data_IF_883554633529
#
_entry.id   IF_883554633529
#
_cell.length_a   1.000
_cell.length_b   1.000
_cell.length_c   1.000
_cell.angle_alpha   90.00
_cell.angle_beta   90.00
_cell.angle_gamma   90.00
#
_symmetry.space_group_name_H-M   'P 1'
#
loop_
_entity.id
_entity.type
_entity.pdbx_description
1 polymer ?
#
# COMPACT_ATOMS: atom_id res chain seq x y z
N UNK A 1 -3.87 14.24 4.81
CA UNK A 1 -5.14 14.06 5.95
C UNK A 1 -5.13 12.47 5.85
N UNK A 2 -5.49 11.67 7.17
CA UNK A 2 -5.80 10.27 7.05
C UNK A 2 -7.41 10.40 6.21
N UNK A 3 -7.10 9.29 5.27
CA UNK A 3 -8.04 8.90 4.44
C UNK A 3 -8.83 7.90 5.20
N UNK A 4 -10.73 8.42 5.17
CA UNK A 4 -11.39 8.05 5.83
C UNK A 4 -11.71 6.70 5.73
N UNK A 5 -11.62 5.91 4.56
CA UNK A 5 -11.90 5.00 3.85
C UNK A 5 -10.46 4.49 3.00
N UNK A 6 -10.00 3.31 2.88
CA UNK A 6 -9.17 2.57 2.31
C UNK A 6 -9.70 1.41 1.53
N UNK A 7 -8.76 1.61 -0.07
CA UNK A 7 -9.34 0.51 -0.87
C UNK A 7 -8.77 -0.30 -0.86
N UNK A 8 -9.59 -1.52 -0.39
CA UNK A 8 -8.67 -2.84 -0.06
C UNK A 8 -8.98 -3.76 -0.93
N UNK A 9 -9.42 -3.89 -2.07
CA UNK A 9 -9.60 -4.64 -3.20
C UNK A 9 -10.55 -4.35 -4.45
N UNK A 10 -10.68 -5.14 -5.10
CA UNK A 10 -11.30 -4.99 -6.52
C UNK A 10 -12.64 -6.48 -6.45
N UNK A 11 -14.07 -6.51 -6.81
CA UNK A 11 -15.07 -7.17 -6.95
C UNK A 11 -14.59 -7.80 -8.23
N UNK A 12 -13.95 -8.95 -8.57
CA UNK A 12 -13.60 -9.43 -9.76
C UNK A 12 -14.47 -10.64 -10.44
N UNK A 13 -15.62 -11.16 -9.55
CA UNK A 13 -16.32 -11.89 -10.30
C UNK A 13 -17.76 -12.50 -8.96
N UNK A 14 -18.70 -13.06 -9.37
CA UNK A 14 -19.65 -13.65 -8.54
C UNK A 14 -19.16 -15.22 -7.99
N UNK A 15 -19.50 -15.63 -6.96
CA UNK A 15 -19.06 -17.14 -6.80
C UNK A 15 -20.47 -17.64 -6.46
N UNK A 16 -20.72 -18.64 -6.71
CA UNK A 16 -21.70 -19.57 -6.20
C UNK A 16 -23.43 -18.77 -6.89
N UNK A 17 -24.18 -19.34 -6.14
CA UNK A 17 -25.74 -18.72 -6.58
C UNK A 17 -26.11 -17.79 -5.23
N UNK A 18 -25.84 -17.78 -4.36
CA UNK A 18 -25.68 -17.13 -2.95
C UNK A 18 -25.18 -15.60 -3.18
N UNK A 19 -25.04 -15.42 -3.97
CA UNK A 19 -24.53 -13.72 -4.29
C UNK A 19 -23.50 -13.87 -3.44
N UNK A 20 -22.66 -14.57 -3.66
CA UNK A 20 -20.95 -14.44 -2.74
C UNK A 20 -20.42 -13.58 -3.97
N UNK A 21 -19.23 -13.09 -3.54
CA UNK A 21 -18.14 -11.96 -4.41
C UNK A 21 -17.45 -12.24 -4.52
N UNK A 22 -16.40 -12.67 -5.55
CA UNK A 22 -15.03 -12.98 -5.14
C UNK A 22 -14.13 -11.90 -5.43
N UNK A 23 -13.48 -11.32 -4.35
CA UNK A 23 -12.89 -10.11 -4.19
C UNK A 23 -10.96 -10.31 -4.09
N UNK A 24 -10.34 -9.51 -5.21
CA UNK A 24 -8.95 -9.75 -5.34
C UNK A 24 -8.46 -8.41 -4.49
N UNK A 25 -7.77 -8.90 -3.22
CA UNK A 25 -7.46 -7.86 -2.44
C UNK A 25 -6.26 -7.22 -3.04
N UNK A 26 -5.96 -6.11 -2.82
CA UNK A 26 -5.03 -4.97 -2.14
C UNK A 26 -4.36 -5.04 -1.18
N UNK A 27 -4.85 -5.88 0.08
CA UNK A 27 -3.55 -6.01 1.02
C UNK A 27 -2.80 -6.37 1.30
N UNK A 28 -1.87 -6.76 2.32
CA UNK A 28 -0.95 -7.42 2.17
C UNK A 28 -0.87 -8.66 2.12
N UNK A 29 -2.15 -9.41 3.00
CA UNK A 29 -2.38 -10.44 2.96
C UNK A 29 -4.09 -11.04 2.85
N UNK A 30 -4.63 -11.77 1.71
CA UNK A 30 -6.03 -12.16 2.33
C UNK A 30 -6.79 -12.00 3.48
N UNK A 31 -6.45 -12.61 4.44
CA UNK A 31 -6.63 -13.04 5.68
C UNK A 31 -6.93 -11.98 6.68
N UNK A 32 -6.55 -10.48 6.06
CA UNK A 32 -6.25 -9.49 6.87
C UNK A 32 -8.09 -9.17 6.43
N UNK A 33 -8.47 -8.83 4.98
CA UNK A 33 -9.82 -8.71 5.05
C UNK A 33 -11.50 -9.12 5.57
N UNK A 34 -10.73 -11.07 6.05
CA UNK A 34 -11.68 -11.40 6.91
C UNK A 34 -11.88 -10.94 8.04
N UNK A 35 -10.62 -9.93 8.43
CA UNK A 35 -11.12 -9.38 10.07
C UNK A 35 -12.23 -8.36 10.08
N UNK A 36 -12.57 -7.72 9.50
CA UNK A 36 -13.63 -6.92 9.14
C UNK A 36 -14.76 -7.01 8.70
N UNK A 37 -15.85 -6.76 9.81
CA UNK A 37 -17.52 -6.67 9.90
C UNK A 37 -18.15 -6.15 8.69
N UNK A 38 -17.67 -5.07 7.91
CA UNK A 38 -18.56 -3.95 7.54
C UNK A 38 -17.31 -3.37 5.94
N UNK A 39 -17.89 -3.18 4.76
CA UNK A 39 -17.43 -2.68 3.82
C UNK A 39 -17.81 -1.31 3.17
N UNK A 40 -17.19 -0.22 2.39
CA UNK A 40 -17.91 0.21 1.67
C UNK A 40 -17.61 0.24 0.35
N UNK A 41 -18.78 0.44 -0.70
CA UNK A 41 -19.25 -0.07 -1.94
C UNK A 41 -19.50 0.79 -2.77
N UNK A 42 -19.43 1.51 -4.00
CA UNK A 42 -20.05 2.95 -4.66
C UNK A 42 -20.68 3.87 -3.01
N UNK A 43 -20.14 4.30 -1.92
CA UNK A 43 -20.61 5.42 -0.84
C UNK A 43 -21.62 4.39 -0.43
N UNK A 44 -22.26 2.85 -0.89
CA UNK A 44 -22.77 2.44 0.54
C UNK A 44 -22.55 1.40 1.19
N UNK A 45 -22.59 1.43 2.65
CA UNK A 45 -22.45 0.30 3.28
C UNK A 45 -23.18 -0.91 3.09
N UNK A 46 -21.80 -2.02 3.30
CA UNK A 46 -22.13 -3.52 3.57
C UNK A 46 -21.71 -4.19 4.56
N UNK A 47 -22.60 -4.82 5.64
CA UNK A 47 -22.03 -5.52 6.75
C UNK A 47 -21.58 -6.91 5.82
N UNK A 48 -20.82 -7.78 6.23
CA UNK A 48 -20.08 -8.96 5.94
C UNK A 48 -20.51 -10.00 6.55
N UNK A 49 -20.93 -10.78 6.46
CA UNK A 49 -21.63 -11.92 7.15
C UNK A 49 -21.03 -12.84 6.97
N UNK A 50 -20.27 -13.23 6.22
CA UNK A 50 -18.72 -13.99 5.85
C UNK A 50 -17.81 -13.94 5.14
N UNK A 51 -16.68 -13.83 5.30
CA UNK A 51 -15.52 -13.92 4.14
C UNK A 51 -14.46 -14.99 4.74
N UNK A 52 -13.75 -15.64 3.24
CA UNK A 52 -12.88 -16.80 3.51
C UNK A 52 -11.76 -16.62 2.28
N UNK A 53 -10.83 -17.17 2.73
CA UNK A 53 -9.75 -16.62 1.84
C UNK A 53 -9.81 -17.93 0.85
N UNK A 54 -9.81 -17.89 -0.34
CA UNK A 54 -9.53 -18.63 -1.64
C UNK A 54 -8.10 -18.48 -2.83
N UNK A 55 -7.01 -19.15 -2.32
CA UNK A 55 -6.05 -19.13 -2.92
C UNK A 55 -5.92 -17.86 -2.67
N UNK A 56 -5.23 -17.17 -3.57
CA UNK A 56 -4.89 -15.58 -3.67
C UNK A 56 -6.19 -13.82 -3.52
N UNK A 57 -7.23 -14.85 -3.60
CA UNK A 57 -8.93 -14.24 -3.17
C UNK A 57 -9.22 -13.91 -2.29
N UNK A 58 -10.38 -13.44 -1.72
CA UNK A 58 -11.68 -13.51 -0.95
C UNK A 58 -12.54 -14.16 -1.78
N UNK A 59 -13.51 -14.89 -1.32
CA UNK A 59 -14.77 -15.05 -1.16
C UNK A 59 -15.76 -14.05 -0.02
N UNK A 60 -16.60 -13.36 0.03
CA UNK A 60 -17.18 -12.38 0.73
C UNK A 60 -18.72 -12.31 0.51
N UNK A 61 -19.29 -12.77 1.62
CA UNK A 61 -20.77 -12.61 1.52
C UNK A 61 -21.65 -11.45 2.18
N UNK A 62 -21.96 -10.41 1.53
CA UNK A 62 -22.28 -9.09 2.22
C UNK A 62 -23.62 -9.35 2.09
N UNK A 63 -24.17 -8.79 3.53
CA UNK A 63 -26.08 -8.82 3.80
C UNK A 63 -26.50 -8.18 2.73
N UNK A 64 -27.58 -8.43 2.74
CA UNK A 64 -28.86 -8.50 1.72
C UNK A 64 -27.79 -8.74 0.16
N UNK A 65 -27.62 -8.91 -0.26
CA UNK A 65 -26.52 -9.34 -1.55
C UNK A 65 -26.90 -11.27 -1.65
N UNK A 66 -28.12 -11.74 -2.07
CA UNK A 66 -28.82 -13.12 -1.75
C UNK A 66 -28.54 -13.78 -3.72
N UNK A 67 -28.42 -13.12 -4.40
CA UNK A 67 -28.22 -13.60 -5.06
C UNK A 67 -27.50 -13.48 -6.27
N UNK A 68 -27.13 -14.33 -7.56
CA UNK A 68 -25.91 -14.30 -8.36
C UNK A 68 -25.95 -12.68 -9.08
N UNK A 69 -27.70 -12.19 -9.80
CA UNK A 69 -27.65 -11.01 -10.39
C UNK A 69 -27.55 -9.78 -9.31
N UNK A 70 -27.58 -9.69 -8.06
CA UNK A 70 -27.39 -8.63 -6.78
C UNK A 70 -25.99 -8.69 -7.28
N UNK A 71 -24.93 -9.78 -6.47
CA UNK A 71 -23.80 -9.77 -6.75
C UNK A 71 -22.79 -9.02 -7.77
N UNK A 72 -23.64 -9.81 -9.21
CA UNK A 72 -23.31 -8.92 -10.49
C UNK A 72 -23.09 -7.49 -11.02
N UNK A 73 -24.04 -7.67 -10.04
CA UNK A 73 -24.11 -5.64 -10.20
C UNK A 73 -22.89 -5.12 -9.65
N UNK A 74 -22.38 -5.37 -8.64
CA UNK A 74 -21.07 -5.58 -7.69
C UNK A 74 -19.75 -5.31 -8.66
N UNK A 75 -20.28 -6.16 -9.70
CA UNK A 75 -18.60 -6.64 -10.44
C UNK A 75 -17.79 -5.64 -10.94
N UNK A 76 -16.83 -5.11 -10.53
CA UNK A 76 -15.55 -3.69 -11.27
C UNK A 76 -15.58 -3.13 -10.05
N UNK A 77 -16.55 -3.26 -8.74
CA UNK A 77 -16.49 -1.97 -7.95
C UNK A 77 -15.27 -2.37 -7.49
N UNK A 78 -14.63 -1.02 -6.50
CA UNK A 78 -13.63 -1.22 -5.14
C UNK A 78 -14.38 -1.68 -4.48
N UNK A 79 -13.96 -2.28 -3.39
CA UNK A 79 -14.43 -2.14 -1.90
C UNK A 79 -13.81 -2.14 -1.35
N UNK A 80 -14.15 -0.91 -0.21
CA UNK A 80 -13.08 0.62 0.85
C UNK A 80 -13.11 -0.23 2.20
N UNK A 81 -12.52 -0.16 2.99
CA UNK A 81 -12.45 -0.41 4.70
C UNK A 81 -12.68 0.99 5.19
N UNK A 82 -13.41 0.79 6.14
CA UNK A 82 -13.43 2.44 6.92
C UNK A 82 -11.99 2.27 7.84
N UNK A 83 -11.14 3.52 7.86
CA UNK A 83 -10.19 3.70 8.67
C UNK A 83 -10.08 3.09 10.08
N UNK A 84 -11.59 3.27 10.71
CA UNK A 84 -11.54 3.45 11.79
C UNK A 84 -11.72 2.08 12.34
N UNK A 85 -12.01 1.46 11.49
CA UNK A 85 -12.35 -0.05 11.83
C UNK A 85 -10.55 -0.73 11.63
N UNK A 86 -9.90 -0.11 11.13
CA UNK A 86 -8.34 -0.73 11.33
C UNK A 86 -6.92 -0.45 12.53
N UNK A 87 -7.08 -1.40 13.38
CA UNK A 87 -6.92 -1.49 14.44
C UNK A 87 -4.99 -1.33 14.24
N UNK A 88 -4.79 -0.30 15.41
CA UNK A 88 -3.30 -0.12 15.42
C UNK A 88 -2.79 0.73 14.10
N UNK A 89 -1.34 1.27 14.24
CA UNK A 89 -0.43 1.94 13.57
C UNK A 89 0.20 0.98 12.01
N UNK A 90 -1.41 0.34 11.69
CA UNK A 90 -0.90 0.04 9.92
C UNK A 90 -1.29 1.07 9.28
N UNK A 91 0.08 1.40 8.41
CA UNK A 91 0.16 2.65 7.85
C UNK A 91 -0.03 1.72 6.13
N UNK A 92 -1.37 2.23 5.31
CA UNK A 92 -1.46 1.57 3.96
C UNK A 92 -0.48 2.38 3.13
N UNK A 93 0.14 1.95 1.96
CA UNK A 93 0.91 2.91 0.77
C UNK A 93 0.29 3.52 0.64
N UNK A 94 -0.83 3.91 0.06
CA UNK A 94 -1.89 5.21 -0.42
C UNK A 94 -1.53 6.01 0.66
N UNK A 95 -1.69 5.73 1.62
CA UNK A 95 -1.51 7.24 3.20
C UNK A 95 0.15 7.23 3.32
N UNK A 96 0.91 6.93 2.49
CA UNK A 96 2.48 7.08 2.31
C UNK A 96 2.72 8.73 1.56
N UNK A 97 2.10 8.38 0.43
CA UNK A 97 2.32 9.12 -1.15
C UNK A 97 1.54 10.63 -0.20
N UNK A 98 3.19 11.52 -0.44
CA UNK A 98 3.07 12.83 -0.22
C UNK A 98 3.69 12.85 1.09
N UNK A 99 3.96 11.91 1.64
CA UNK A 99 4.66 12.51 3.29
C UNK A 99 5.84 12.68 3.12
N UNK A 100 6.41 13.76 4.24
CA UNK A 100 7.66 14.38 3.51
C UNK A 100 8.42 13.65 4.67
N UNK A 101 9.59 13.29 3.71
CA UNK A 101 11.21 12.76 4.62
C UNK A 101 11.76 13.50 5.29
N UNK A 102 12.31 13.34 5.94
CA UNK A 102 13.64 13.60 6.26
C UNK A 102 14.99 13.20 7.06
N UNK A 103 16.09 13.24 6.87
CA UNK A 103 17.25 12.62 6.89
C UNK A 103 18.27 13.70 7.83
N UNK A 104 18.67 13.45 9.26
CA UNK A 104 19.61 14.15 9.84
C UNK A 104 18.46 15.98 10.20
N UNK A 105 17.44 15.33 10.06
CA UNK A 105 16.66 16.61 10.32
C UNK A 105 16.30 18.21 9.25
N UNK A 106 16.96 17.10 7.83
CA UNK A 106 17.02 17.98 6.96
C UNK A 106 15.80 17.21 5.85
N UNK A 107 14.93 18.04 5.25
CA UNK A 107 13.66 17.77 4.09
C UNK A 107 14.34 17.24 3.27
N UNK A 108 14.07 15.86 2.71
CA UNK A 108 15.18 14.96 1.72
C UNK A 108 14.01 15.01 -0.04
N UNK A 109 13.04 15.34 0.32
CA UNK A 109 11.64 14.88 -0.64
C UNK A 109 10.42 14.38 0.09
N UNK A 110 9.70 13.96 -0.56
CA UNK A 110 8.34 13.24 -0.66
C UNK A 110 8.30 12.19 -0.92
N UNK A 111 7.50 11.01 -0.48
CA UNK A 111 6.89 10.08 -0.91
C UNK A 111 6.23 10.16 -2.18
N UNK A 112 6.48 9.46 -3.37
CA UNK A 112 6.00 9.33 -4.78
C UNK A 112 5.76 8.64 -4.66
N UNK A 113 5.92 7.36 -4.50
CA UNK A 113 5.74 6.01 -5.23
C UNK A 113 5.98 5.06 -4.07
N UNK A 114 5.45 3.76 -3.36
CA UNK A 114 5.67 2.41 -2.92
C UNK A 114 5.99 1.42 -3.76
N UNK A 115 7.16 0.92 -3.84
CA UNK A 115 7.41 -0.39 -4.53
C UNK A 115 7.35 -1.31 -3.49
N UNK A 116 6.47 -2.79 -4.06
CA UNK A 116 6.56 -3.99 -2.92
C UNK A 116 7.18 -4.91 -3.91
N UNK A 117 8.24 -5.41 -2.82
CA UNK A 117 9.03 -6.51 -3.20
C UNK A 117 8.95 -7.27 -2.20
N UNK A 118 8.93 -8.88 -2.67
CA UNK A 118 8.99 -9.89 -2.32
C UNK A 118 10.23 -9.72 -0.46
N UNK A 119 9.14 -9.64 0.33
CA UNK A 119 10.05 -9.64 1.55
C UNK A 119 10.14 -7.91 2.06
N UNK A 120 10.38 -6.90 1.17
CA UNK A 120 9.87 -5.85 1.98
C UNK A 120 9.36 -4.42 1.16
N UNK A 121 8.68 -3.47 1.45
CA UNK A 121 8.34 -2.21 0.40
C UNK A 121 9.59 -1.61 0.27
N UNK A 122 9.94 -0.25 -0.53
CA UNK A 122 10.52 0.22 -1.33
C UNK A 122 10.13 1.79 -1.00
N UNK A 123 10.19 2.57 -0.44
CA UNK A 123 9.93 3.92 -0.82
C UNK A 123 10.63 4.99 -2.01
N UNK A 124 9.56 5.56 -2.93
CA UNK A 124 10.72 6.35 -3.89
C UNK A 124 10.12 7.56 -3.46
N UNK A 125 11.13 8.37 -3.10
CA UNK A 125 11.40 9.64 -2.49
C UNK A 125 11.67 10.50 -3.23
N UNK A 126 10.76 11.78 -3.90
CA UNK A 126 11.50 12.72 -5.06
C UNK A 126 11.65 13.85 -4.45
N UNK A 127 12.81 14.70 -4.31
CA UNK A 127 13.38 15.92 -4.45
C UNK A 127 14.01 16.72 -4.96
N UNK A 128 15.14 16.80 -4.46
CA UNK A 128 16.43 17.32 -5.30
C UNK A 128 16.98 16.71 -6.06
N UNK A 129 16.81 14.86 -5.54
CA UNK A 129 17.30 13.80 -6.08
C UNK A 129 16.11 13.00 -5.25
N UNK A 130 16.10 11.59 -6.50
CA UNK A 130 15.56 10.79 -6.26
C UNK A 130 16.15 9.65 -5.24
N UNK A 131 15.35 9.32 -4.40
CA UNK A 131 15.82 8.23 -3.62
C UNK A 131 14.99 6.76 -3.32
N UNK A 132 15.89 5.65 -3.29
CA UNK A 132 14.75 4.44 -3.23
C UNK A 132 15.49 4.12 -1.38
N UNK A 133 14.39 3.77 -0.87
CA UNK A 133 14.29 3.42 0.58
C UNK A 133 13.62 2.71 1.01
N UNK A 134 14.57 1.50 1.53
CA UNK A 134 14.02 0.40 2.12
C UNK A 134 13.24 0.45 3.19
N UNK A 135 11.98 -0.04 3.13
CA UNK A 135 10.66 0.24 4.25
C UNK A 135 10.65 -0.66 5.62
N UNK A 136 12.32 -0.64 6.00
CA UNK A 136 12.92 -1.35 7.22
C UNK A 136 12.99 -0.50 8.63
N UNK A 137 12.54 -1.28 9.93
CA UNK A 137 12.73 -0.26 10.99
C UNK A 137 14.72 0.42 11.22
N UNK A 138 15.13 -0.45 10.34
CA UNK A 138 17.04 0.06 10.17
C UNK A 138 17.42 1.62 9.63
N UNK A 139 16.10 1.63 9.03
CA UNK A 139 16.56 2.90 8.10
C UNK A 139 15.70 3.60 8.42
N UNK A 140 14.32 3.56 9.60
CA UNK A 140 12.85 4.45 9.57
C UNK A 140 13.11 4.71 11.08
N UNK A 141 13.88 5.31 11.70
CA UNK A 141 13.92 5.73 13.04
C UNK A 141 12.72 6.20 13.60
N UNK A 142 11.50 6.96 13.00
CA UNK A 142 10.38 8.08 13.86
C UNK A 142 9.61 8.10 12.65
N UNK A 143 8.64 8.04 13.14
CA UNK A 143 7.15 8.44 12.27
C UNK A 143 6.41 9.00 12.92
N UNK A 144 6.12 10.38 12.63
CA UNK A 144 4.80 11.04 13.02
C UNK A 144 3.51 11.33 12.28
N UNK A 145 2.68 10.60 12.91
CA UNK A 145 1.52 10.99 12.14
C UNK A 145 -0.01 11.67 12.67
N UNK A 146 1.28 13.04 13.28
CA UNK A 146 0.23 13.51 13.85
C UNK A 146 0.16 15.10 13.23
N UNK A 147 -0.80 15.75 12.97
CA UNK A 147 -1.10 17.02 12.37
C UNK A 147 -0.71 17.44 10.61
N UNK A 148 -1.13 16.38 9.89
CA UNK A 148 -1.32 16.31 8.83
C UNK A 148 0.43 16.50 8.37
N UNK A 149 1.54 15.99 8.92
CA UNK A 149 2.68 15.87 8.13
C UNK A 149 3.05 14.20 8.99
N UNK A 150 3.63 13.82 8.22
CA UNK A 150 3.68 12.31 8.13
C UNK A 150 5.40 12.60 8.03
N UNK A 151 6.48 12.45 9.16
CA UNK A 151 7.84 12.73 8.70
C UNK A 151 8.29 11.34 9.00
N UNK A 152 9.16 10.61 7.67
CA UNK A 152 10.14 10.03 8.22
C UNK A 152 11.40 10.42 8.54
N UNK A 153 11.95 10.00 9.77
CA UNK A 153 13.34 9.94 10.41
C UNK A 153 14.20 8.70 9.65
N UNK A 154 15.17 9.54 8.82
CA UNK A 154 16.01 8.23 8.08
C UNK A 154 17.30 8.41 8.89
N UNK A 155 18.05 7.36 9.32
CA UNK A 155 19.21 7.18 9.23
C UNK A 155 20.85 7.01 8.33
N UNK A 156 21.41 8.04 8.17
CA UNK A 156 22.27 7.97 7.52
C UNK A 156 22.46 7.12 5.78
N UNK A 157 21.27 8.21 5.06
CA UNK A 157 21.46 7.88 3.69
C UNK A 157 22.91 8.36 2.90
N UNK A 158 23.35 7.11 2.42
CA UNK A 158 25.10 7.29 2.04
C UNK A 158 24.45 6.88 0.21
N UNK A 159 24.17 8.09 -0.14
CA UNK A 159 23.62 8.07 -1.59
C UNK A 159 24.66 7.63 -2.23
N UNK A 160 24.55 6.72 -2.80
CA UNK A 160 25.73 5.91 -3.84
C UNK A 160 25.03 6.80 -4.93
N UNK A 161 25.47 7.62 -6.13
CA UNK A 161 25.41 8.14 -6.85
C UNK A 161 25.45 7.17 -7.57
N UNK A 162 24.21 6.79 -8.60
CA UNK A 162 24.41 6.17 -9.82
C UNK A 162 25.40 6.75 -11.04
N UNK A 163 26.98 7.12 -10.79
CA UNK A 163 27.35 7.18 -11.76
C UNK A 163 26.77 6.69 -12.92
N UNK A 164 26.51 7.91 -13.83
CA UNK A 164 26.39 7.12 -15.16
C UNK A 164 27.14 6.27 -15.40
N UNK A 165 26.47 5.02 -16.15
CA UNK A 165 27.62 3.55 -16.82
C UNK A 165 28.74 4.37 -17.60
N UNK A 166 28.52 5.65 -18.19
CA UNK A 166 29.58 6.12 -19.49
C UNK A 166 31.04 6.25 -18.42
N UNK A 167 31.46 6.18 -17.38
CA UNK A 167 32.03 7.06 -17.12
C UNK A 167 33.28 5.97 -16.05
N UNK A 168 33.03 4.66 -16.25
CA UNK A 168 33.93 3.28 -15.49
C UNK A 168 34.79 2.59 -16.74
N UNK A 169 34.51 3.24 -18.05
CA UNK A 169 35.75 2.66 -18.92
C UNK A 169 36.64 3.50 -19.61
N UNK A 170 36.84 5.09 -18.70
CA UNK A 170 37.92 5.66 -18.79
C UNK A 170 38.86 5.55 -17.68
N UNK A 171 39.00 4.95 -16.71
CA UNK A 171 39.96 4.86 -15.27
C UNK A 171 40.76 3.71 -15.31
N UNK A 172 40.26 2.18 -16.09
CA UNK A 172 41.05 1.02 -16.41
C UNK A 172 42.22 0.94 -16.97
N UNK A 173 42.20 2.52 -18.35
CA UNK A 173 43.75 2.73 -19.27
C UNK A 173 44.75 3.47 -18.43
N UNK A 174 44.85 3.74 -17.65
CA UNK A 174 45.99 4.86 -17.05
C UNK A 174 47.11 3.75 -15.47
N UNK A 175 46.66 2.54 -15.83
CA UNK A 175 47.56 1.90 -14.76
C UNK A 175 48.28 1.09 -15.57
N UNK A 176 48.61 0.91 -16.53
CA UNK A 176 49.90 0.06 -17.35
C UNK A 176 50.65 0.67 -18.10
N UNK A 177 51.71 1.44 -17.64
CA UNK A 177 52.87 1.91 -18.27
C UNK A 177 54.27 1.49 -16.67
#
# INVERSE_FOLDING_TARGET
MKQTFIEAGEIVTTHGVKGEVKVLPWLDCPEMLCEFKRCRIDAAEYRMDACRVQKTCNLVKLHGIDTMEAAQALRGKTLELYREDIDGDVIFAAELIGVQVFCDGKSIGKITDVLDYPGNSVYVVTGQHEYMIPAVNQFILSTDMEGNRFSYEIADIRYEKHADQTTLQQEDAALTL
#
